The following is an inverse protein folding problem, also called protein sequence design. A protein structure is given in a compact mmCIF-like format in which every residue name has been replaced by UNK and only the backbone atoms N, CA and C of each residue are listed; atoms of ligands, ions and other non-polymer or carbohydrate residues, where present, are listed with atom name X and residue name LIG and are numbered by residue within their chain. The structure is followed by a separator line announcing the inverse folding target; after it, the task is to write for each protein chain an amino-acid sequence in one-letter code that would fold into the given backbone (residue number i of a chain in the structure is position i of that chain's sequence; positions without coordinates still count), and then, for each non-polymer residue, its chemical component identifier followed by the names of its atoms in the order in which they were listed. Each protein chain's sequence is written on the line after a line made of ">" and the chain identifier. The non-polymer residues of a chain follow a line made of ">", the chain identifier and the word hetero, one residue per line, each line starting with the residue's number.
data_IF_434402318532
#
_entry.id   IF_434402318532
#
_cell.length_a   1.000
_cell.length_b   1.000
_cell.length_c   1.000
_cell.angle_alpha   90.00
_cell.angle_beta   90.00
_cell.angle_gamma   90.00
#
_symmetry.space_group_name_H-M   'P 1'
#
loop_
_entity.id
_entity.type
_entity.pdbx_description
1 polymer ?
#
# COMPACT_ATOMS: atom_id res chain seq x y z
N UNK A 1 -27.72 -13.73 43.97
CA UNK A 1 -27.70 -14.34 43.27
C UNK A 1 -28.31 -14.06 42.41
N UNK A 2 -27.71 -13.70 40.88
CA UNK A 2 -27.95 -13.81 39.27
C UNK A 2 -28.45 -11.97 38.89
N UNK A 3 -27.57 -11.26 38.31
CA UNK A 3 -27.89 -10.38 36.84
C UNK A 3 -28.90 -9.80 36.82
N UNK A 4 -28.63 -7.87 36.95
CA UNK A 4 -29.29 -6.97 36.67
C UNK A 4 -28.77 -6.92 35.28
N UNK A 5 -29.96 -6.15 34.27
CA UNK A 5 -30.38 -5.60 32.72
C UNK A 5 -29.13 -5.39 32.30
N UNK A 6 -29.48 -5.56 30.99
CA UNK A 6 -28.88 -5.11 29.56
C UNK A 6 -30.13 -5.45 28.64
N UNK A 7 -31.03 -4.93 28.02
CA UNK A 7 -31.53 -4.89 27.16
C UNK A 7 -30.88 -5.10 25.81
N UNK A 8 -30.81 -6.25 24.63
CA UNK A 8 -30.35 -6.56 23.36
C UNK A 8 -31.35 -5.44 22.62
N UNK A 9 -30.83 -4.38 22.41
CA UNK A 9 -30.67 -3.55 21.15
C UNK A 9 -29.95 -3.08 20.45
N UNK A 10 -29.66 -4.01 19.50
CA UNK A 10 -28.39 -4.81 18.75
C UNK A 10 -28.14 -3.19 17.65
N UNK A 11 -28.13 -1.91 18.14
CA UNK A 11 -27.33 -1.06 17.56
C UNK A 11 -26.39 -0.56 16.19
N UNK A 12 -25.78 -1.30 15.92
CA UNK A 12 -25.28 -1.58 14.84
C UNK A 12 -24.25 -0.13 14.48
N UNK A 13 -24.08 0.22 15.33
CA UNK A 13 -23.24 2.07 14.18
C UNK A 13 -22.06 1.29 13.56
N UNK A 14 -22.46 1.51 12.13
CA UNK A 14 -21.54 1.64 11.43
C UNK A 14 -20.52 2.57 11.62
N UNK A 15 -19.97 1.75 12.42
CA UNK A 15 -17.90 2.85 12.44
C UNK A 15 -17.57 2.80 11.03
N UNK A 16 -17.42 3.13 10.35
CA UNK A 16 -16.42 3.45 9.13
C UNK A 16 -14.93 2.49 9.28
N UNK A 17 -14.54 1.33 8.77
CA UNK A 17 -13.07 1.25 9.31
C UNK A 17 -12.31 2.21 9.44
N UNK A 18 -12.32 3.22 9.09
CA UNK A 18 -11.32 4.59 9.66
C UNK A 18 -11.48 4.91 11.06
N UNK A 19 -12.49 4.26 11.83
CA UNK A 19 -12.64 5.00 13.19
C UNK A 19 -12.25 3.54 14.25
N UNK A 20 -11.89 2.42 13.47
CA UNK A 20 -10.56 1.62 14.49
C UNK A 20 -9.17 2.33 14.20
N UNK A 21 -8.26 2.68 15.15
CA UNK A 21 -7.09 2.39 14.54
C UNK A 21 -6.73 0.82 14.18
N UNK A 22 -7.05 0.83 12.77
CA UNK A 22 -5.74 -0.30 12.29
C UNK A 22 -4.47 0.36 12.01
N UNK A 23 -3.57 0.53 13.42
CA UNK A 23 -2.43 1.37 13.15
C UNK A 23 -1.87 0.44 12.12
N UNK A 24 -2.00 0.09 10.73
CA UNK A 24 -1.52 0.08 9.49
C UNK A 24 -0.43 1.20 9.79
N UNK A 25 0.91 0.53 10.41
CA UNK A 25 2.45 0.82 10.63
C UNK A 25 3.33 1.32 9.20
N UNK A 26 3.22 2.02 8.70
CA UNK A 26 4.18 2.16 7.52
C UNK A 26 5.63 3.09 8.41
N UNK A 27 6.66 1.91 7.49
CA UNK A 27 7.97 2.19 7.85
C UNK A 27 8.17 3.14 6.28
N UNK A 28 8.23 4.38 6.57
CA UNK A 28 8.77 5.35 5.35
C UNK A 28 10.57 5.01 5.08
N UNK A 29 10.63 4.43 3.42
CA UNK A 29 11.59 3.92 2.83
C UNK A 29 12.50 4.64 2.12
N UNK A 30 11.78 5.73 1.84
CA UNK A 30 12.06 7.10 0.89
C UNK A 30 11.97 6.95 -0.47
N UNK A 31 12.39 7.96 -1.19
CA UNK A 31 12.10 8.60 -2.84
C UNK A 31 13.03 6.99 -3.46
N UNK A 32 12.76 6.14 -4.37
CA UNK A 32 13.59 5.59 -5.71
C UNK A 32 13.42 6.07 -7.02
N UNK A 33 14.27 6.52 -7.99
CA UNK A 33 14.01 7.15 -9.26
C UNK A 33 14.58 6.08 -10.14
N UNK A 34 13.48 5.58 -10.66
CA UNK A 34 14.06 4.72 -11.70
C UNK A 34 13.29 5.10 -13.21
N UNK A 35 14.11 5.66 -14.50
CA UNK A 35 13.79 5.97 -15.53
C UNK A 35 13.63 7.35 -15.59
N UNK A 36 13.47 8.03 -14.69
CA UNK A 36 12.96 9.38 -14.60
C UNK A 36 11.97 9.56 -14.02
N UNK A 37 11.28 8.22 -13.38
CA UNK A 37 10.04 8.21 -12.65
C UNK A 37 10.33 8.00 -11.14
N UNK A 38 9.75 8.99 -10.47
CA UNK A 38 9.36 9.17 -9.27
C UNK A 38 8.91 8.12 -8.29
N UNK A 39 9.38 7.05 -7.05
CA UNK A 39 8.09 6.30 -6.59
C UNK A 39 8.83 6.74 -5.05
N UNK A 40 7.96 7.06 -3.90
CA UNK A 40 7.73 6.94 -2.52
C UNK A 40 7.48 5.52 -2.16
N UNK A 41 8.89 4.78 -1.27
CA UNK A 41 8.64 3.53 -0.90
C UNK A 41 8.37 3.33 0.64
N UNK A 42 6.74 2.56 0.67
CA UNK A 42 6.78 2.21 2.03
C UNK A 42 6.92 0.77 2.41
N UNK A 43 7.27 0.14 3.22
CA UNK A 43 7.12 -0.79 4.30
C UNK A 43 6.07 -1.31 5.45
N UNK A 44 4.92 -2.01 4.71
CA UNK A 44 4.31 -2.13 5.60
C UNK A 44 4.40 -2.83 7.15
N UNK A 45 4.43 -2.46 8.29
CA UNK A 45 4.75 -3.33 9.49
C UNK A 45 3.64 -4.56 9.76
N UNK A 46 2.92 -4.94 9.37
CA UNK A 46 1.89 -6.29 9.90
C UNK A 46 2.44 -7.02 8.93
N UNK A 47 2.78 -7.22 8.15
CA UNK A 47 3.09 -8.05 7.05
C UNK A 47 4.44 -8.19 6.51
N UNK A 48 5.14 -6.70 6.00
CA UNK A 48 5.95 -6.60 5.12
C UNK A 48 6.24 -6.00 3.91
N UNK A 49 4.96 -6.25 3.27
CA UNK A 49 4.89 -5.85 1.92
C UNK A 49 5.34 -4.19 1.95
N UNK A 50 5.49 -4.22 0.41
CA UNK A 50 6.35 -2.98 -0.27
C UNK A 50 5.17 -2.07 -0.81
N UNK A 51 4.86 -0.86 -0.74
CA UNK A 51 4.11 -0.37 -1.19
C UNK A 51 4.96 0.73 -2.11
N UNK A 52 4.74 0.91 -3.37
CA UNK A 52 5.26 2.12 -4.66
C UNK A 52 4.26 2.87 -4.67
N UNK A 53 4.42 4.44 -4.44
CA UNK A 53 3.86 5.23 -4.54
C UNK A 53 4.07 5.76 -5.71
N UNK A 54 3.38 5.83 -7.06
CA UNK A 54 4.26 6.69 -8.27
C UNK A 54 3.78 7.99 -8.57
N UNK A 55 4.65 8.87 -7.65
CA UNK A 55 4.77 10.25 -7.54
C UNK A 55 5.02 11.13 -8.75
N UNK A 56 5.33 10.59 -9.53
CA UNK A 56 5.84 11.41 -11.04
C UNK A 56 4.66 10.82 -12.01
N UNK A 57 3.86 9.76 -12.01
CA UNK A 57 2.99 9.45 -12.74
C UNK A 57 2.00 10.25 -13.61
N UNK A 58 1.68 9.94 -14.57
CA UNK A 58 0.41 10.70 -15.22
C UNK A 58 -1.08 10.67 -14.00
N UNK A 59 -1.12 9.72 -13.15
CA UNK A 59 -2.39 8.90 -12.60
C UNK A 59 -1.60 9.44 -11.04
N UNK A 60 -2.76 10.51 -10.58
CA UNK A 60 -2.18 11.26 -8.87
C UNK A 60 -2.49 9.47 -8.20
N UNK A 61 -1.88 9.19 -7.24
CA UNK A 61 -2.58 8.20 -6.30
C UNK A 61 -2.56 6.88 -7.07
N UNK A 62 -1.60 6.72 -8.60
CA UNK A 62 -1.41 5.50 -8.57
C UNK A 62 0.19 5.14 -8.46
N UNK A 63 0.09 3.18 -8.48
CA UNK A 63 1.12 2.58 -7.81
C UNK A 63 1.05 1.49 -7.65
N UNK A 64 1.83 0.45 -7.10
CA UNK A 64 1.57 -0.53 -6.59
C UNK A 64 1.98 -1.78 -5.37
N UNK A 65 2.08 -3.08 -5.34
CA UNK A 65 2.23 -3.07 -3.74
C UNK A 65 2.63 -4.60 -4.17
N UNK A 66 3.86 -5.06 -3.64
CA UNK A 66 4.83 -6.14 -3.53
C UNK A 66 4.16 -6.39 -2.22
N UNK A 67 4.08 -8.29 -2.33
CA UNK A 67 4.14 -9.11 -1.34
C UNK A 67 5.73 -9.50 -0.21
N UNK A 68 5.78 -9.12 0.95
CA UNK A 68 6.78 -8.87 1.31
C UNK A 68 7.59 -10.19 2.30
N UNK A 69 8.03 -9.93 2.91
CA UNK A 69 8.61 -10.61 4.09
C UNK A 69 9.68 -9.78 5.03
N UNK A 70 9.64 -10.62 6.48
CA UNK A 70 10.48 -10.33 6.97
C UNK A 70 12.04 -9.45 7.33
N UNK A 71 12.39 -9.89 5.77
CA UNK A 71 14.08 -9.64 5.86
C UNK A 71 13.61 -8.15 4.86
N UNK A 72 14.94 -7.17 5.25
CA UNK A 72 15.18 -5.81 4.55
C UNK A 72 15.48 -6.36 3.09
N UNK A 73 15.35 -5.76 2.22
CA UNK A 73 15.06 -5.39 0.65
C UNK A 73 16.32 -4.37 0.58
N UNK A 74 17.33 -4.70 -0.61
CA UNK A 74 17.78 -3.17 -0.99
C UNK A 74 17.58 -2.65 -1.83
N UNK A 75 18.31 -1.48 -2.51
CA UNK A 75 17.62 -0.70 -3.41
C UNK A 75 17.49 -1.22 -4.77
N UNK A 76 18.15 -1.95 -4.75
CA UNK A 76 18.57 -2.80 -6.51
C UNK A 76 17.08 -3.91 -6.54
N UNK A 77 16.12 -4.10 -5.41
CA UNK A 77 15.08 -5.23 -5.66
C UNK A 77 14.03 -3.96 -5.75
N UNK A 78 13.83 -2.56 -4.78
CA UNK A 78 12.89 -2.11 -5.02
C UNK A 78 12.94 -0.99 -6.81
N UNK A 79 14.32 -0.66 -7.61
CA UNK A 79 14.63 -0.43 -8.53
C UNK A 79 13.82 -1.33 -9.83
N UNK A 80 14.56 -2.95 -9.10
CA UNK A 80 14.06 -4.12 -9.93
C UNK A 80 12.57 -4.08 -10.46
N UNK A 81 11.80 -3.96 -9.12
CA UNK A 81 10.32 -4.11 -9.04
C UNK A 81 9.62 -2.85 -9.72
N UNK A 82 9.78 -2.33 -9.82
CA UNK A 82 9.34 -0.96 -10.27
C UNK A 82 9.69 -1.00 -12.19
N UNK A 83 11.00 -1.64 -12.42
CA UNK A 83 11.50 -1.82 -13.63
C UNK A 83 10.30 -2.59 -13.93
N UNK A 84 10.14 -3.42 -13.67
CA UNK A 84 8.64 -4.59 -14.28
C UNK A 84 7.59 -4.31 -14.17
N UNK A 85 7.13 -2.98 -13.16
CA UNK A 85 5.66 -2.57 -13.05
C UNK A 85 5.89 -1.66 -14.37
N UNK A 86 7.01 -1.00 -14.70
CA UNK A 86 6.78 0.46 -15.87
C UNK A 86 6.37 -0.60 -17.41
N UNK A 87 7.16 -1.44 -17.16
CA UNK A 87 7.80 -2.66 -18.45
C UNK A 87 5.94 -2.77 -19.08
N UNK A 88 5.65 -2.82 -17.65
CA UNK A 88 3.73 -3.24 -18.14
C UNK A 88 2.76 -2.34 -18.26
N UNK A 89 2.92 -1.07 -18.54
CA UNK A 89 2.54 0.13 -18.73
C UNK A 89 2.04 0.63 -19.97
N UNK A 90 0.93 0.44 -20.04
CA UNK A 90 0.66 1.15 -21.96
C UNK A 90 1.20 2.90 -21.62
N UNK A 91 2.23 2.96 -22.30
CA UNK A 91 2.26 4.67 -22.50
C UNK A 91 1.75 5.32 -22.79
N UNK A 92 0.40 5.47 -23.48
CA UNK A 92 -1.05 6.34 -23.66
C UNK A 92 -1.52 6.39 -22.71
N UNK A 93 -1.61 5.42 -21.90
CA UNK A 93 -2.60 5.36 -20.80
C UNK A 93 -2.22 5.73 -19.60
N UNK A 94 -1.32 5.42 -19.10
CA UNK A 94 -0.32 5.37 -17.64
C UNK A 94 -0.99 4.20 -17.05
N UNK A 95 -1.40 2.98 -17.33
CA UNK A 95 -2.08 2.11 -16.60
C UNK A 95 -1.35 0.77 -16.99
N UNK A 96 -1.62 -0.31 -16.50
CA UNK A 96 -1.41 -1.48 -16.84
C UNK A 96 -1.80 -1.93 -17.90
N UNK A 97 -1.15 -2.59 -19.24
CA UNK A 97 -1.56 -2.92 -20.60
C UNK A 97 -2.32 -4.14 -20.14
N UNK A 98 -3.88 -4.13 -20.50
CA UNK A 98 -4.50 -5.53 -20.66
C UNK A 98 -3.93 -6.65 -21.82
N UNK A 99 -3.15 -7.55 -21.35
CA UNK A 99 -2.58 -8.98 -21.90
C UNK A 99 -3.50 -9.79 -22.53
#
# INVERSE_FOLDING_TARGET
>A
MTNDAGTSDDAWVYAPSSALPDPETYTDLGAVVVGGETFDVRRRDSDGSHHYDWTSGPNPGYGFSVSGGGAPVGEEWHARAIRDFLAGIDPATGYLADS
#
